data_IF_415535478048
#
_entry.id   IF_415535478048
#
_cell.length_a   1.000
_cell.length_b   1.000
_cell.length_c   1.000
_cell.angle_alpha   90.00
_cell.angle_beta   90.00
_cell.angle_gamma   90.00
#
_symmetry.space_group_name_H-M   'P 1'
#
loop_
_entity.id
_entity.type
_entity.pdbx_description
1 polymer ?
#
# COMPACT_ATOMS: atom_id res chain seq x y z
N UNK A 1 19.00 95.70 20.52
CA UNK A 1 18.28 95.08 21.20
C UNK A 1 17.33 94.09 20.24
N UNK A 2 16.51 94.78 19.30
CA UNK A 2 15.43 94.20 18.57
C UNK A 2 15.91 93.50 17.09
N UNK A 3 16.82 93.33 16.55
CA UNK A 3 17.99 92.36 15.73
C UNK A 3 18.14 91.28 16.56
N UNK A 4 18.70 91.90 17.75
CA UNK A 4 19.61 90.44 18.77
C UNK A 4 18.03 89.08 18.72
N UNK A 5 16.51 90.07 19.14
CA UNK A 5 15.36 88.88 19.68
C UNK A 5 15.09 88.30 18.27
N UNK A 6 14.91 89.08 17.20
CA UNK A 6 14.43 88.71 15.94
C UNK A 6 15.09 87.18 15.36
N UNK A 7 16.64 87.35 15.31
CA UNK A 7 17.93 85.95 15.24
C UNK A 7 17.12 84.98 15.94
N UNK A 8 17.56 85.13 17.62
CA UNK A 8 17.05 84.32 18.37
C UNK A 8 15.90 83.08 17.89
N UNK A 9 14.53 84.27 18.02
CA UNK A 9 13.21 83.86 17.60
C UNK A 9 13.64 83.09 16.11
N UNK A 10 14.02 83.07 15.13
CA UNK A 10 14.22 82.45 13.92
C UNK A 10 15.33 81.51 14.11
N UNK A 11 16.32 81.17 15.45
CA UNK A 11 17.15 79.98 15.28
C UNK A 11 16.15 79.16 16.02
N UNK A 12 15.39 79.57 17.43
CA UNK A 12 14.51 78.80 18.31
C UNK A 12 13.42 77.96 16.89
N UNK A 13 12.64 78.98 16.29
CA UNK A 13 11.80 78.25 15.45
C UNK A 13 12.18 77.00 14.19
N UNK A 14 13.47 77.28 13.79
CA UNK A 14 14.04 76.58 12.92
C UNK A 14 14.61 75.09 13.76
N UNK A 15 15.01 75.80 15.12
CA UNK A 15 15.90 74.20 15.53
C UNK A 15 13.99 73.37 16.54
N UNK A 16 13.34 73.76 16.87
CA UNK A 16 12.43 72.96 16.68
C UNK A 16 11.59 72.25 15.83
N UNK A 17 11.42 73.25 14.21
CA UNK A 17 11.68 72.59 13.31
C UNK A 17 12.37 71.29 12.93
N UNK A 18 13.46 71.58 12.77
CA UNK A 18 14.56 70.43 13.26
C UNK A 18 14.03 69.06 14.17
N UNK A 19 13.68 68.90 15.18
CA UNK A 19 13.01 68.23 16.30
C UNK A 19 12.30 67.89 15.56
N UNK A 20 11.03 68.50 15.53
CA UNK A 20 9.59 67.83 14.66
C UNK A 20 10.06 67.01 13.55
N UNK A 21 11.33 67.07 12.51
CA UNK A 21 11.01 66.41 11.38
C UNK A 21 11.98 64.99 12.12
N UNK A 22 12.82 65.09 12.77
CA UNK A 22 13.37 63.90 13.42
C UNK A 22 12.99 63.11 14.05
N UNK A 23 11.55 63.29 14.88
CA UNK A 23 10.78 62.66 15.79
C UNK A 23 9.90 61.75 14.61
N UNK A 24 9.48 62.49 13.66
CA UNK A 24 8.79 61.96 12.18
C UNK A 24 9.57 60.68 11.42
N UNK A 25 10.86 60.97 11.20
CA UNK A 25 11.43 60.52 10.93
C UNK A 25 12.15 58.98 11.61
N UNK A 26 12.07 59.13 13.04
CA UNK A 26 12.41 57.80 14.25
C UNK A 26 10.83 57.11 14.31
N UNK A 27 10.09 57.60 14.30
CA UNK A 27 8.76 57.03 14.20
C UNK A 27 8.47 56.13 12.95
N UNK A 28 9.41 56.23 12.18
CA UNK A 28 9.03 55.40 10.65
C UNK A 28 9.47 53.66 11.09
N UNK A 29 8.13 53.01 11.75
CA UNK A 29 8.40 51.64 11.88
C UNK A 29 7.83 51.19 10.58
N UNK A 30 9.18 50.17 9.69
CA UNK A 30 9.69 49.48 9.11
C UNK A 30 9.54 47.79 9.31
N UNK A 31 8.28 47.70 10.07
CA UNK A 31 8.43 45.93 10.00
C UNK A 31 7.12 45.66 10.10
N UNK A 32 6.76 44.55 8.80
CA UNK A 32 5.90 43.91 8.27
C UNK A 32 6.12 42.45 8.56
N UNK A 33 4.99 41.45 8.91
CA UNK A 33 5.12 40.24 9.28
C UNK A 33 4.80 39.52 8.03
N UNK A 34 5.72 38.99 7.42
CA UNK A 34 5.54 37.46 7.02
C UNK A 34 5.09 36.17 7.80
N UNK A 35 3.33 35.69 7.41
CA UNK A 35 3.21 34.25 7.50
C UNK A 35 3.16 33.31 6.80
N UNK A 36 3.98 32.68 6.73
CA UNK A 36 3.91 31.12 5.74
C UNK A 36 2.63 30.21 6.71
N UNK A 37 2.09 29.72 5.67
CA UNK A 37 1.07 28.48 5.43
C UNK A 37 1.80 27.65 4.64
N UNK A 38 2.00 26.13 5.04
CA UNK A 38 2.12 25.21 4.25
C UNK A 38 1.23 23.99 4.47
N UNK A 39 1.11 22.78 3.57
CA UNK A 39 0.50 21.68 3.86
C UNK A 39 0.95 20.67 3.35
N UNK A 40 1.06 19.86 3.85
CA UNK A 40 1.31 18.27 3.38
C UNK A 40 0.62 17.47 2.68
N UNK A 41 0.08 16.89 1.73
CA UNK A 41 -0.80 16.30 1.52
C UNK A 41 -0.82 14.30 1.54
N UNK A 42 -1.76 13.92 1.88
CA UNK A 42 -1.48 12.71 2.02
C UNK A 42 -1.17 11.61 1.11
N UNK A 43 -0.39 11.00 0.73
CA UNK A 43 -0.47 9.92 -0.51
C UNK A 43 -0.15 8.54 0.24
N UNK A 44 -1.25 8.21 -0.61
CA UNK A 44 -0.68 6.00 -0.74
C UNK A 44 -0.72 5.96 -2.11
N UNK A 45 0.09 4.66 -2.41
CA UNK A 45 -0.20 4.06 -3.10
C UNK A 45 0.36 2.44 -3.53
N UNK A 46 -0.65 1.40 -4.37
CA UNK A 46 -0.46 0.16 -4.63
C UNK A 46 -0.33 -0.12 -6.22
N UNK A 47 0.86 -0.27 -6.31
CA UNK A 47 1.25 -1.00 -7.42
C UNK A 47 1.72 -2.05 -7.78
N UNK A 48 2.61 -2.69 -9.15
CA UNK A 48 3.27 -3.93 -9.49
C UNK A 48 4.41 -3.77 -8.90
N UNK A 49 5.21 -4.97 -8.13
CA UNK A 49 6.32 -4.22 -7.80
C UNK A 49 7.70 -5.37 -8.70
N UNK A 50 6.74 -6.22 -9.53
CA UNK A 50 7.79 -6.51 -11.03
C UNK A 50 7.15 -7.63 -11.40
N UNK A 51 7.58 -8.93 -11.59
CA UNK A 51 7.79 -10.50 -11.95
C UNK A 51 6.88 -11.17 -11.08
N UNK A 52 5.65 -11.24 -11.58
CA UNK A 52 4.88 -12.97 -10.56
C UNK A 52 5.75 -13.97 -11.07
N UNK A 53 6.06 -14.74 -10.03
CA UNK A 53 6.42 -15.94 -9.39
C UNK A 53 5.52 -17.25 -9.78
N UNK A 54 5.26 -18.15 -10.60
CA UNK A 54 4.17 -19.71 -10.07
C UNK A 54 5.61 -20.50 -10.35
N UNK A 55 5.29 -21.46 -9.49
CA UNK A 55 6.10 -22.33 -9.34
C UNK A 55 5.12 -23.71 -9.09
N UNK A 56 5.54 -25.11 -9.33
CA UNK A 56 4.52 -26.57 -8.69
C UNK A 56 3.37 -26.82 -9.69
N UNK A 57 3.51 -25.69 -10.77
CA UNK A 57 2.50 -25.36 -11.78
C UNK A 57 2.64 -26.76 -12.20
N UNK A 58 1.39 -27.49 -13.36
CA UNK A 58 1.76 -28.08 -14.32
C UNK A 58 1.03 -27.77 -15.44
N UNK A 59 1.34 -27.61 -16.66
CA UNK A 59 0.57 -27.02 -17.86
C UNK A 59 -0.43 -25.49 -17.64
N UNK A 60 -0.05 -25.11 -16.10
CA UNK A 60 -0.03 -23.10 -16.17
C UNK A 60 0.37 -22.46 -16.61
N UNK A 61 0.27 -21.26 -16.68
CA UNK A 61 1.64 -19.84 -16.90
C UNK A 61 1.00 -18.60 -16.44
N UNK A 62 1.87 -17.64 -16.49
CA UNK A 62 1.70 -16.70 -16.04
C UNK A 62 1.40 -16.03 -17.24
N UNK A 63 0.03 -15.52 -17.52
CA UNK A 63 -0.82 -15.06 -18.59
C UNK A 63 -0.32 -13.53 -18.53
N UNK A 64 -0.90 -12.50 -17.87
CA UNK A 64 -0.66 -11.53 -17.53
C UNK A 64 0.15 -10.97 -16.61
N UNK A 65 1.94 -10.55 -16.44
CA UNK A 65 2.33 -10.06 -15.44
C UNK A 65 2.46 -8.68 -15.33
N UNK A 66 2.78 -8.06 -14.34
CA UNK A 66 3.29 -6.84 -13.19
C UNK A 66 3.88 -6.01 -13.83
N UNK A 67 4.59 -5.51 -14.60
CA UNK A 67 5.29 -4.51 -14.74
C UNK A 67 5.87 -3.68 -13.58
N UNK A 68 7.00 -3.42 -13.39
CA UNK A 68 7.21 -2.73 -11.73
C UNK A 68 7.06 -1.15 -11.93
N UNK A 69 6.04 -0.51 -11.40
CA UNK A 69 5.11 1.07 -11.43
C UNK A 69 4.13 1.06 -12.21
N UNK A 70 3.28 -0.20 -12.91
CA UNK A 70 1.99 -0.16 -13.91
C UNK A 70 1.13 -1.05 -12.50
N UNK A 71 -0.59 -0.50 -12.87
CA UNK A 71 -1.60 -1.01 -12.06
C UNK A 71 -1.42 -2.65 -12.02
N UNK A 72 -1.44 -3.04 -10.73
CA UNK A 72 -2.50 -4.51 -10.58
C UNK A 72 -3.27 -5.33 -11.32
N UNK A 73 -2.39 -5.61 -12.23
CA UNK A 73 -3.77 -6.61 -13.20
C UNK A 73 -2.68 -8.15 -13.74
N UNK A 74 -2.67 -8.87 -12.56
CA UNK A 74 -1.90 -10.12 -13.22
C UNK A 74 -2.99 -11.11 -13.16
N UNK A 75 -2.66 -12.15 -13.91
CA UNK A 75 -3.47 -12.99 -14.06
C UNK A 75 -2.72 -14.59 -14.44
N UNK A 76 -3.00 -15.31 -13.97
CA UNK A 76 -2.21 -17.01 -14.08
C UNK A 76 -3.42 -17.81 -13.95
N UNK A 77 -3.03 -18.58 -15.11
CA UNK A 77 -3.56 -19.88 -14.93
C UNK A 77 -2.64 -21.02 -14.07
N UNK A 78 -3.06 -21.34 -13.25
CA UNK A 78 -2.40 -22.27 -12.15
C UNK A 78 -2.46 -23.60 -12.88
N UNK A 79 -2.78 -24.19 -14.27
CA UNK A 79 -2.65 -25.37 -14.80
C UNK A 79 -3.93 -26.59 -13.83
N UNK A 80 -3.09 -27.31 -13.99
CA UNK A 80 -4.07 -28.50 -13.40
C UNK A 80 -3.53 -28.77 -11.40
N UNK A 81 -4.63 -28.65 -11.14
CA UNK A 81 -5.00 -28.81 -9.98
C UNK A 81 -5.41 -30.09 -9.00
N UNK A 82 -5.54 -30.91 -9.55
CA UNK A 82 -5.71 -32.47 -9.66
C UNK A 82 -4.28 -33.16 -9.33
N UNK A 83 -4.54 -34.80 -9.29
CA UNK A 83 -3.46 -35.67 -8.60
C UNK A 83 -2.73 -35.82 -9.32
N UNK A 84 -2.70 -35.06 -11.07
CA UNK A 84 -1.75 -35.54 -12.20
C UNK A 84 -0.46 -34.92 -11.82
N UNK A 85 -0.89 -33.47 -10.87
CA UNK A 85 0.25 -32.71 -10.71
C UNK A 85 0.69 -32.71 -9.23
N UNK A 86 2.46 -33.66 -9.29
CA UNK A 86 2.54 -34.26 -8.29
C UNK A 86 2.87 -33.39 -7.30
N UNK A 87 3.66 -32.09 -7.69
CA UNK A 87 4.15 -31.42 -6.69
C UNK A 87 3.57 -30.82 -5.63
N UNK A 88 3.72 -30.82 -4.36
CA UNK A 88 3.15 -30.53 -2.75
C UNK A 88 2.50 -29.48 -2.80
N UNK A 89 2.69 -28.29 -4.09
CA UNK A 89 1.84 -26.80 -3.49
C UNK A 89 2.52 -26.16 -5.25
N UNK A 90 0.99 -25.73 -5.80
CA UNK A 90 1.20 -24.51 -6.68
C UNK A 90 1.27 -23.45 -5.83
N UNK A 91 2.28 -22.51 -6.25
CA UNK A 91 2.47 -21.24 -5.34
C UNK A 91 2.75 -20.39 -6.39
N UNK A 92 1.89 -18.97 -6.03
CA UNK A 92 2.12 -17.79 -6.95
C UNK A 92 2.72 -16.86 -5.59
N UNK A 93 3.51 -16.03 -6.35
CA UNK A 93 4.26 -14.65 -5.52
C UNK A 93 3.63 -13.42 -6.32
N UNK A 94 3.18 -13.03 -5.71
CA UNK A 94 2.67 -11.61 -6.65
C UNK A 94 3.43 -10.51 -5.77
N UNK A 95 4.42 -9.59 -6.19
CA UNK A 95 5.48 -8.54 -5.44
C UNK A 95 4.29 -7.56 -5.82
N UNK A 96 4.17 -7.02 -4.34
CA UNK A 96 3.26 -5.76 -4.19
C UNK A 96 4.37 -4.61 -3.95
N UNK A 97 3.86 -3.45 -4.81
CA UNK A 97 4.62 -2.15 -4.34
C UNK A 97 4.06 -1.37 -3.24
N UNK A 98 4.40 -0.76 -2.55
CA UNK A 98 3.66 -0.08 -1.61
C UNK A 98 4.23 1.46 -1.73
N UNK A 99 3.84 3.06 -2.11
CA UNK A 99 4.38 4.38 -2.02
C UNK A 99 3.83 4.76 -0.78
N UNK A 100 4.05 5.49 0.49
CA UNK A 100 2.89 6.07 1.32
C UNK A 100 4.04 7.04 1.76
N UNK A 101 3.51 8.36 2.06
CA UNK A 101 3.95 9.54 3.05
C UNK A 101 3.30 9.71 4.39
N UNK A 102 2.71 9.07 4.83
CA UNK A 102 1.93 8.48 5.68
C UNK A 102 1.35 6.85 6.19
N UNK A 103 1.41 6.63 7.69
CA UNK A 103 1.02 5.48 8.22
C UNK A 103 -0.14 4.61 7.07
N UNK A 104 -0.37 3.28 6.79
CA UNK A 104 -0.91 2.96 5.84
C UNK A 104 -1.60 1.24 6.61
N UNK A 105 -2.69 1.04 5.65
CA UNK A 105 -3.33 -0.41 5.82
C UNK A 105 -3.42 -0.74 4.67
N UNK A 106 -3.69 -1.81 4.64
CA UNK A 106 -3.49 -3.16 3.11
C UNK A 106 -4.59 -4.03 3.86
N UNK A 107 -5.67 -4.06 2.85
CA UNK A 107 -6.64 -4.66 3.05
C UNK A 107 -6.40 -5.73 1.65
N UNK A 108 -7.20 -7.04 2.48
CA UNK A 108 -7.50 -7.81 1.34
C UNK A 108 -8.70 -8.48 1.39
N UNK A 109 -9.47 -8.65 0.20
CA UNK A 109 -10.87 -9.78 0.30
C UNK A 109 -10.85 -10.67 -1.04
N UNK A 110 -10.73 -11.77 -0.55
CA UNK A 110 -10.53 -12.93 -2.05
C UNK A 110 -12.11 -13.61 -1.94
N UNK A 111 -11.65 -14.55 -2.53
CA UNK A 111 -12.91 -15.05 -3.28
C UNK A 111 -12.75 -16.50 -3.99
N UNK A 112 -13.15 -17.48 -4.44
CA UNK A 112 -13.48 -18.59 -5.27
C UNK A 112 -15.20 -18.67 -5.99
N UNK A 113 -15.22 -18.54 -7.05
CA UNK A 113 -16.72 -18.82 -8.44
C UNK A 113 -16.04 -20.10 -8.88
N UNK A 114 -17.07 -20.46 -9.57
CA UNK A 114 -17.02 -21.16 -10.86
C UNK A 114 -17.24 -22.79 -10.37
N UNK A 115 -16.50 -23.03 -8.77
CA UNK A 115 -16.44 -24.45 -8.89
C UNK A 115 -17.94 -24.33 -7.97
N UNK A 116 -17.92 -26.11 -8.31
CA UNK A 116 -19.13 -26.45 -8.06
C UNK A 116 -19.58 -26.42 -6.70
N UNK A 117 -20.59 -26.79 -5.88
CA UNK A 117 -21.45 -26.89 -4.18
C UNK A 117 -21.08 -28.65 -3.89
N UNK A 118 -20.02 -29.25 -4.62
CA UNK A 118 -19.87 -30.31 -3.71
C UNK A 118 -19.05 -30.12 -2.80
N UNK A 119 -18.75 -31.63 -1.70
CA UNK A 119 -17.93 -31.53 -0.81
C UNK A 119 -16.53 -31.55 -1.11
N UNK A 120 -15.90 -31.70 -2.67
CA UNK A 120 -14.77 -31.88 -3.38
C UNK A 120 -14.65 -30.84 -4.15
N UNK A 121 -15.39 -29.84 -4.38
CA UNK A 121 -15.40 -28.60 -4.84
C UNK A 121 -14.29 -27.43 -4.67
N UNK A 122 -13.57 -26.71 -5.24
CA UNK A 122 -12.68 -25.76 -4.96
C UNK A 122 -13.14 -24.83 -3.70
N UNK A 123 -12.87 -24.57 -2.85
CA UNK A 123 -13.32 -23.04 -2.12
C UNK A 123 -12.40 -22.37 -1.57
N UNK A 124 -12.86 -21.38 -0.93
CA UNK A 124 -12.18 -20.37 -0.12
C UNK A 124 -10.79 -20.87 0.80
N UNK A 125 -11.17 -21.74 1.18
CA UNK A 125 -10.51 -22.54 2.64
C UNK A 125 -9.22 -23.26 1.65
N UNK A 126 -9.32 -23.54 0.53
CA UNK A 126 -8.41 -24.25 -0.06
C UNK A 126 -7.35 -23.75 -1.05
N UNK A 127 -7.31 -22.37 -0.45
CA UNK A 127 -6.32 -21.54 -1.34
C UNK A 127 -5.62 -20.79 0.32
N UNK A 128 -4.59 -20.75 -0.12
CA UNK A 128 -3.93 -20.53 1.39
C UNK A 128 -2.97 -19.22 0.85
N UNK A 129 -2.99 -18.55 1.93
CA UNK A 129 -2.71 -17.02 1.40
C UNK A 129 -1.65 -16.40 2.68
N UNK A 130 -0.71 -15.31 2.49
CA UNK A 130 0.65 -14.86 2.75
C UNK A 130 1.02 -13.51 2.22
N UNK A 131 1.38 -12.96 3.38
CA UNK A 131 2.41 -11.90 3.23
C UNK A 131 3.88 -12.18 3.34
N UNK A 132 4.59 -11.68 2.70
CA UNK A 132 6.32 -11.87 3.00
C UNK A 132 7.33 -10.47 3.15
N UNK A 133 6.58 -9.16 4.34
CA UNK A 133 7.03 -8.31 4.52
C UNK A 133 8.66 -8.75 4.70
N UNK A 134 9.29 -8.16 3.15
CA UNK A 134 11.16 -8.56 3.94
C UNK A 134 11.76 -7.09 4.41
N UNK A 135 12.73 -7.42 5.06
CA UNK A 135 13.28 -6.62 5.76
C UNK A 135 13.49 -4.70 4.89
N UNK A 136 13.03 -4.14 5.31
CA UNK A 136 12.62 -2.64 4.89
C UNK A 136 14.24 -2.52 4.68
N UNK A 137 14.01 -1.84 2.84
CA UNK A 137 15.72 -1.45 2.54
C UNK A 137 15.70 -0.13 3.02
N UNK A 138 17.62 0.05 3.52
CA UNK A 138 17.86 1.47 4.13
C UNK A 138 17.40 2.33 3.35
N UNK A 139 16.95 2.56 2.23
CA UNK A 139 16.96 4.01 1.28
C UNK A 139 15.35 4.40 1.53
N UNK A 140 14.50 3.62 2.34
CA UNK A 140 13.13 4.01 2.70
C UNK A 140 12.95 4.01 4.17
N UNK A 141 12.11 4.79 4.46
CA UNK A 141 11.69 5.48 5.91
C UNK A 141 11.66 4.45 7.01
N UNK A 142 12.29 4.49 8.33
CA UNK A 142 12.29 3.59 9.62
C UNK A 142 10.88 2.98 9.48
N UNK A 143 10.93 1.90 9.87
CA UNK A 143 9.81 1.35 10.46
C UNK A 143 9.54 0.05 10.20
N UNK A 144 8.71 -0.69 10.96
CA UNK A 144 8.14 -2.19 10.51
C UNK A 144 6.31 -2.28 10.76
N UNK A 145 6.85 -3.20 9.90
CA UNK A 145 5.34 -3.56 9.51
C UNK A 145 4.77 -4.46 10.55
N UNK A 146 3.47 -4.40 10.71
CA UNK A 146 2.83 -5.16 11.37
C UNK A 146 2.32 -6.38 10.36
N UNK A 147 2.58 -7.35 10.25
CA UNK A 147 2.14 -8.69 8.99
C UNK A 147 1.07 -9.72 10.22
N UNK A 148 -0.37 -9.29 9.69
CA UNK A 148 -1.47 -10.13 10.43
C UNK A 148 -1.68 -11.63 9.53
N UNK A 149 -0.75 -12.02 8.79
CA UNK A 149 -0.87 -13.34 8.09
C UNK A 149 0.50 -13.70 8.27
N UNK A 150 0.36 -15.09 8.04
CA UNK A 150 1.36 -16.53 8.36
C UNK A 150 3.09 -16.31 7.49
N UNK A 151 2.50 -15.46 6.10
CA UNK A 151 4.15 -15.13 5.55
C UNK A 151 3.76 -16.40 4.59
N UNK A 152 4.41 -17.51 4.50
CA UNK A 152 4.30 -18.56 3.59
C UNK A 152 3.09 -19.68 4.34
N UNK A 153 2.03 -19.07 3.45
CA UNK A 153 0.55 -20.68 4.18
C UNK A 153 1.45 -21.75 4.29
N UNK A 154 2.49 -22.64 3.22
CA UNK A 154 2.54 -23.75 3.45
C UNK A 154 3.19 -24.53 4.63
N UNK A 155 3.49 -23.81 5.56
CA UNK A 155 4.25 -24.00 6.94
C UNK A 155 2.98 -24.76 7.67
N UNK A 156 3.12 -25.56 8.54
CA UNK A 156 2.39 -26.10 9.72
C UNK A 156 1.22 -26.39 9.56
N UNK A 157 0.35 -26.49 7.95
CA UNK A 157 -0.84 -26.93 7.63
C UNK A 157 -0.49 -28.79 7.88
N UNK A 158 -1.82 -29.47 7.63
CA UNK A 158 -2.45 -30.70 8.33
C UNK A 158 -3.32 -31.13 6.75
N UNK A 159 -3.33 -32.25 6.47
CA UNK A 159 -4.76 -32.79 5.79
C UNK A 159 -5.63 -33.89 6.93
N UNK A 160 -6.99 -32.92 6.29
CA UNK A 160 -8.00 -33.82 7.61
C UNK A 160 -8.65 -34.31 7.31
N UNK A 161 -9.79 -34.93 7.77
CA UNK A 161 -10.38 -36.74 8.00
C UNK A 161 -10.41 -37.11 6.28
N UNK A 162 -10.73 -35.73 5.63
CA UNK A 162 -11.26 -36.50 3.92
C UNK A 162 -10.03 -36.35 3.13
N UNK A 163 -8.95 -36.67 3.68
CA UNK A 163 -7.77 -36.41 2.56
C UNK A 163 -7.06 -34.94 2.14
N UNK A 164 -8.19 -33.60 2.57
CA UNK A 164 -7.97 -32.40 2.21
C UNK A 164 -6.92 -31.58 2.61
N UNK A 165 -6.12 -30.31 2.21
CA UNK A 165 -5.08 -29.71 2.86
C UNK A 165 -6.14 -28.88 3.81
N UNK A 166 -5.53 -28.60 4.83
CA UNK A 166 -5.52 -27.73 5.82
C UNK A 166 -4.84 -26.41 6.17
N UNK A 167 -4.71 -25.25 5.90
CA UNK A 167 -3.45 -24.31 6.20
C UNK A 167 -3.55 -24.24 7.90
N UNK A 168 -2.68 -23.80 8.32
CA UNK A 168 -2.53 -23.34 9.52
C UNK A 168 -1.85 -22.31 10.30
N UNK A 169 -2.51 -21.46 11.10
CA UNK A 169 -2.16 -20.43 11.44
C UNK A 169 -3.58 -19.20 11.10
N UNK A 170 -3.85 -18.32 11.62
CA UNK A 170 -5.06 -17.31 11.82
C UNK A 170 -4.76 -16.47 10.06
N UNK A 171 -5.89 -15.99 9.51
CA UNK A 171 -5.51 -15.34 8.19
C UNK A 171 -4.62 -16.13 7.62
N UNK A 172 -4.61 -17.16 7.31
CA UNK A 172 -4.02 -18.10 6.12
C UNK A 172 -4.59 -18.90 4.99
N UNK A 173 -6.36 -18.39 5.04
CA UNK A 173 -6.45 -18.45 3.40
C UNK A 173 -7.48 -17.57 2.93
N UNK A 174 -7.82 -17.79 1.44
CA UNK A 174 -8.70 -16.50 1.61
C UNK A 174 -9.82 -16.59 1.90
N UNK A 175 -10.56 -17.69 3.04
CA UNK A 175 -11.56 -17.73 3.60
C UNK A 175 -11.89 -17.11 4.86
N UNK A 176 -10.60 -16.27 5.33
CA UNK A 176 -10.48 -15.69 6.06
C UNK A 176 -10.62 -14.53 5.41
N UNK A 177 -10.85 -13.67 4.48
CA UNK A 177 -10.90 -12.34 3.60
C UNK A 177 -12.18 -12.72 2.64
N UNK A 178 -13.03 -13.53 2.89
CA UNK A 178 -14.55 -13.17 2.26
C UNK A 178 -15.25 -12.13 1.95
N UNK A 179 -14.64 -11.25 3.26
CA UNK A 179 -14.81 -10.01 2.94
C UNK A 179 -13.13 -9.33 3.64
N UNK A 180 -13.45 -7.44 2.95
CA UNK A 180 -12.16 -6.97 2.87
C UNK A 180 -11.89 -7.04 4.34
N UNK A 181 -9.83 -7.39 4.60
CA UNK A 181 -10.13 -7.44 5.80
C UNK A 181 -8.57 -6.49 5.95
N UNK A 182 -7.82 -6.70 7.19
CA UNK A 182 -6.36 -6.01 7.32
C UNK A 182 -5.57 -7.18 6.92
N UNK A 183 -4.10 -6.94 6.53
CA UNK A 183 -3.58 -8.42 5.84
C UNK A 183 -2.05 -7.83 6.66
N UNK A 184 -2.11 -6.38 6.08
CA UNK A 184 -0.76 -5.23 6.36
C UNK A 184 -1.00 -4.20 7.00
N UNK A 185 -0.24 -3.62 7.96
CA UNK A 185 0.04 -2.33 8.29
C UNK A 185 1.32 -1.70 8.39
N UNK A 186 1.49 -0.86 8.73
CA UNK A 186 2.60 -0.01 8.95
C UNK A 186 2.53 1.76 8.78
N UNK A 187 3.64 2.36 9.19
CA UNK A 187 4.23 3.73 9.30
C UNK A 187 4.54 4.02 7.50
N UNK A 188 4.56 4.97 7.30
CA UNK A 188 5.03 5.78 6.28
C UNK A 188 6.48 4.99 5.46
N UNK A 189 5.87 4.79 4.15
CA UNK A 189 7.43 4.07 3.45
C UNK A 189 8.74 4.99 2.83
N UNK A 190 7.78 6.28 2.36
CA UNK A 190 8.91 6.79 1.90
C UNK A 190 9.43 7.86 3.10
N UNK A 191 11.10 8.67 2.87
CA UNK A 191 11.25 9.38 3.47
C UNK A 191 10.96 10.69 2.94
N UNK A 192 10.10 11.23 1.82
CA UNK A 192 10.29 12.43 1.17
C UNK A 192 9.13 12.79 0.42
N UNK A 193 8.68 13.32 -0.08
CA UNK A 193 7.29 12.97 -0.93
C UNK A 193 7.12 12.35 -1.92
N UNK A 194 6.02 12.01 -2.59
CA UNK A 194 6.15 10.82 -3.33
C UNK A 194 6.60 10.74 -4.63
N UNK A 195 6.14 12.37 -5.35
CA UNK A 195 6.02 12.42 -7.07
C UNK A 195 7.40 12.38 -7.91
N UNK A 196 8.49 12.36 -6.75
CA UNK A 196 9.63 12.62 -7.09
C UNK A 196 10.67 11.16 -7.09
N UNK A 197 9.87 10.47 -5.73
CA UNK A 197 10.69 9.05 -5.30
C UNK A 197 10.22 7.85 -5.82
N UNK A 198 10.91 7.22 -6.77
CA UNK A 198 10.56 5.40 -7.47
C UNK A 198 10.83 4.81 -6.46
N UNK A 199 11.45 4.71 -5.13
CA UNK A 199 11.65 4.28 -4.17
C UNK A 199 9.95 3.72 -3.58
N UNK A 200 10.34 1.97 -3.26
CA UNK A 200 8.87 2.08 -2.59
C UNK A 200 9.26 0.34 -1.96
N UNK A 201 8.73 -0.05 -1.08
CA UNK A 201 8.32 -1.23 0.17
C UNK A 201 7.80 -2.23 -1.30
N UNK A 202 8.59 -2.86 -1.98
CA UNK A 202 8.01 -4.38 -2.14
C UNK A 202 7.76 -5.56 -1.17
N UNK A 203 6.58 -5.92 -0.96
CA UNK A 203 5.86 -7.22 -0.60
C UNK A 203 5.12 -8.13 -1.26
N UNK A 204 6.00 -9.34 -1.11
CA UNK A 204 5.14 -10.84 -1.86
C UNK A 204 3.98 -10.45 -0.99
N UNK A 205 2.96 -10.88 -2.12
CA UNK A 205 1.58 -11.13 -1.75
C UNK A 205 1.62 -13.09 -2.38
N UNK A 206 2.21 -14.01 -1.30
CA UNK A 206 2.12 -15.25 -1.80
C UNK A 206 0.29 -16.25 -1.75
N UNK A 207 0.02 -16.78 -2.67
CA UNK A 207 -1.56 -17.61 -2.94
C UNK A 207 -0.95 -19.04 -2.68
N UNK A 208 -1.70 -20.03 -2.48
CA UNK A 208 -0.91 -21.28 -2.34
C UNK A 208 -1.74 -22.39 -2.71
N UNK A 209 -2.17 -23.17 -3.11
CA UNK A 209 -3.07 -24.40 -3.71
C UNK A 209 -2.49 -25.78 -3.56
N UNK A 210 -2.73 -26.21 -2.83
CA UNK A 210 -2.34 -28.32 -2.68
C UNK A 210 -2.89 -28.92 -3.98
N UNK A 211 -1.91 -29.76 -4.70
CA UNK A 211 -2.98 -30.66 -5.51
C UNK A 211 -3.69 -31.31 -5.21
N UNK A 212 -4.55 -31.72 -5.20
CA UNK A 212 -5.32 -32.87 -4.42
C UNK A 212 -6.88 -33.38 -5.40
N UNK A 213 -7.82 -33.80 -5.02
CA UNK A 213 -8.88 -34.84 -5.78
C UNK A 213 -9.75 -33.34 -5.49
N UNK A 214 -9.95 -32.45 -6.17
CA UNK A 214 -11.01 -31.42 -6.78
C UNK A 214 -11.69 -32.09 -7.81
N UNK A 215 -13.51 -31.81 -7.52
CA UNK A 215 -14.03 -31.85 -8.35
C UNK A 215 -13.62 -31.27 -9.84
N UNK A 216 -14.15 -31.54 -10.70
CA UNK A 216 -13.94 -30.61 -12.13
C UNK A 216 -14.86 -29.83 -12.70
N UNK A 217 -14.58 -28.49 -12.91
CA UNK A 217 -15.48 -27.68 -13.41
C UNK A 217 -14.81 -27.03 -14.28
N UNK A 218 -15.92 -26.11 -15.54
CA UNK A 218 -15.76 -26.05 -16.74
C UNK A 218 -14.90 -24.44 -16.44
N UNK A 219 -15.16 -24.09 -15.39
CA UNK A 219 -14.09 -22.42 -15.14
C UNK A 219 -14.25 -22.18 -13.53
N UNK A 220 -13.21 -22.06 -13.14
CA UNK A 220 -12.89 -22.03 -11.70
C UNK A 220 -12.02 -20.39 -11.55
N UNK A 221 -12.49 -19.05 -11.22
CA UNK A 221 -11.77 -18.26 -10.38
C UNK A 221 -11.66 -17.82 -9.32
N UNK A 222 -10.34 -17.66 -9.11
CA UNK A 222 -9.99 -17.21 -7.94
C UNK A 222 -9.74 -15.85 -7.79
N UNK A 223 -10.24 -15.21 -6.97
CA UNK A 223 -10.06 -13.64 -7.19
C UNK A 223 -9.44 -12.62 -5.53
N UNK A 224 -8.26 -11.88 -5.62
CA UNK A 224 -7.72 -11.27 -4.68
C UNK A 224 -7.71 -9.77 -4.60
N UNK A 225 -8.36 -9.10 -3.75
CA UNK A 225 -8.23 -7.03 -4.29
C UNK A 225 -7.48 -7.07 -2.94
N UNK A 226 -6.77 -5.98 -3.57
CA UNK A 226 -6.13 -5.13 -2.65
C UNK A 226 -6.39 -4.04 -2.49
N UNK A 227 -7.11 -2.96 -1.28
CA UNK A 227 -7.12 -1.88 -0.89
C UNK A 227 -6.18 -1.13 0.03
N UNK A 228 -5.22 -0.24 -0.53
CA UNK A 228 -4.69 0.49 0.38
C UNK A 228 -5.15 1.59 1.31
N UNK A 229 -4.84 2.16 2.07
CA UNK A 229 -5.82 3.26 2.75
C UNK A 229 -4.60 4.18 3.97
N UNK A 230 -4.82 5.33 4.04
CA UNK A 230 -4.04 5.99 5.48
C UNK A 230 -4.69 5.33 6.77
N UNK A 231 -3.97 5.17 7.84
CA UNK A 231 -4.39 4.69 8.74
C UNK A 231 -5.06 5.61 9.49
N UNK A 232 -4.89 6.75 9.43
CA UNK A 232 -5.77 8.11 9.90
C UNK A 232 -6.13 8.95 9.06
N UNK A 233 -7.08 8.69 8.47
CA UNK A 233 -8.03 9.41 7.19
C UNK A 233 -9.22 9.14 6.38
N UNK A 234 -10.50 9.93 6.65
CA UNK A 234 -11.67 10.27 6.07
C UNK A 234 -11.90 9.19 5.06
N UNK A 235 -12.93 8.38 4.95
CA UNK A 235 -13.92 7.55 4.02
C UNK A 235 -13.71 8.07 2.18
N UNK A 236 -13.18 9.41 1.74
CA UNK A 236 -13.36 9.86 0.49
C UNK A 236 -12.39 9.92 -0.19
N UNK A 237 -10.86 9.61 -0.09
CA UNK A 237 -10.19 8.66 -0.85
C UNK A 237 -9.71 7.36 -1.14
N UNK A 238 -10.49 6.60 -1.06
CA UNK A 238 -10.05 4.84 -1.07
C UNK A 238 -9.67 4.70 -2.37
N UNK A 239 -8.23 4.50 -2.67
CA UNK A 239 -8.20 3.86 -4.39
C UNK A 239 -8.18 2.49 -4.22
N UNK A 240 -9.02 2.10 -4.51
CA UNK A 240 -9.50 0.45 -5.06
C UNK A 240 -8.68 0.09 -6.29
N UNK A 241 -7.68 -0.80 -6.15
CA UNK A 241 -7.34 -1.72 -7.18
C UNK A 241 -7.61 -3.14 -7.12
N UNK A 242 -8.11 -3.26 -8.13
CA UNK A 242 -8.72 -4.68 -8.29
C UNK A 242 -7.73 -5.47 -9.14
N UNK A 243 -6.97 -6.88 -8.17
CA UNK A 243 -6.25 -7.49 -9.15
C UNK A 243 -7.21 -8.63 -9.28
N UNK A 244 -8.07 -9.04 -10.68
CA UNK A 244 -9.42 -10.24 -10.67
C UNK A 244 -7.89 -11.50 -11.93
N UNK A 245 -7.49 -12.37 -10.73
CA UNK A 245 -7.33 -13.34 -11.24
C UNK A 245 -8.31 -14.40 -11.97
N UNK A 246 -8.34 -14.38 -13.34
CA UNK A 246 -9.02 -15.21 -13.52
C UNK A 246 -8.61 -16.72 -13.66
N UNK A 247 -8.84 -17.68 -13.28
CA UNK A 247 -7.99 -19.45 -13.59
C UNK A 247 -9.10 -19.65 -14.36
N UNK A 248 -8.67 -20.79 -15.43
CA UNK A 248 -9.70 -21.67 -16.63
C UNK A 248 -8.74 -23.05 -16.15
N UNK A 249 -9.21 -23.69 -15.73
CA UNK A 249 -8.97 -25.53 -15.60
C UNK A 249 -10.00 -25.87 -17.13
N UNK A 250 -9.02 -26.53 -17.80
CA UNK A 250 -9.99 -27.62 -18.90
C UNK A 250 -10.36 -28.22 -18.99
#
# INVERSE_FOLDING_TARGET
MFQSIKRVVTLVGVVALLAMTAVVASAQQTTGSVSMSAAVSNYVELVSGGAVTLSGNSGGSVVTDGTVNSPLAVVVDMGELGPANTNSFVKLSVPLKLRTNVSYQLKMSGSVSGAGATTYSLKNTDVGFGMDPSARPSNLASGTETNDTPGDPTVGGSTDANGRWVFAGSNSTLGDFSSAAEVLSGPRVNKTTPKSNSAGLVVPAIFTIKPQFYDPAAAITISAIFTIKPQFYDPAAAITISANFTISAP
#
